data_IF_117452573694
#
_entry.id   IF_117452573694
#
_cell.length_a   1.000
_cell.length_b   1.000
_cell.length_c   1.000
_cell.angle_alpha   90.00
_cell.angle_beta   90.00
_cell.angle_gamma   90.00
#
_symmetry.space_group_name_H-M   'P 1'
#
loop_
_entity.id
_entity.type
_entity.pdbx_description
1 polymer ?
#
# COMPACT_ATOMS: atom_id res chain seq x y z
N UNK A 1 -67.31 10.31 29.99
CA UNK A 1 -68.02 10.93 29.02
C UNK A 1 -67.56 10.32 27.84
N UNK A 2 -67.57 9.97 26.99
CA UNK A 2 -69.17 8.68 26.38
C UNK A 2 -68.87 7.91 25.65
N UNK A 3 -70.17 6.44 26.10
CA UNK A 3 -70.02 5.18 25.34
C UNK A 3 -70.72 5.27 24.06
N UNK A 4 -70.61 4.27 23.36
CA UNK A 4 -71.26 4.01 22.24
C UNK A 4 -69.85 2.46 21.59
N UNK A 5 -70.09 1.14 21.52
CA UNK A 5 -70.88 0.08 21.40
C UNK A 5 -71.10 -0.18 20.08
N UNK A 6 -71.42 -1.57 19.86
CA UNK A 6 -71.69 -2.34 18.69
C UNK A 6 -70.37 -1.96 17.15
N UNK A 7 -70.50 -3.17 16.86
CA UNK A 7 -71.38 -4.78 16.81
C UNK A 7 -70.33 -5.69 15.83
N UNK A 8 -70.09 -7.22 16.14
CA UNK A 8 -70.05 -8.02 15.21
C UNK A 8 -69.77 -8.22 14.35
N UNK A 9 -68.69 -9.11 13.41
CA UNK A 9 -68.93 -10.09 12.60
C UNK A 9 -68.13 -11.07 12.05
N UNK A 10 -68.11 -12.51 12.92
CA UNK A 10 -67.42 -13.28 13.28
C UNK A 10 -67.70 -14.44 11.85
N UNK A 11 -66.84 -13.94 10.66
CA UNK A 11 -66.36 -15.38 10.17
C UNK A 11 -65.29 -15.75 10.01
N UNK A 12 -65.31 -16.88 10.24
CA UNK A 12 -64.18 -18.38 10.17
C UNK A 12 -63.81 -18.50 9.41
N UNK A 13 -62.34 -18.28 8.80
CA UNK A 13 -61.91 -19.25 7.26
C UNK A 13 -60.80 -20.15 8.06
N UNK A 14 -60.91 -21.59 8.62
CA UNK A 14 -60.72 -22.41 8.81
C UNK A 14 -59.35 -22.15 7.81
N UNK A 15 -57.79 -21.59 7.56
CA UNK A 15 -57.23 -22.50 6.93
C UNK A 15 -56.30 -23.09 7.34
N UNK A 16 -56.51 -24.31 6.50
CA UNK A 16 -55.44 -25.57 6.99
C UNK A 16 -54.01 -25.05 7.45
N UNK A 17 -53.51 -25.68 8.51
CA UNK A 17 -52.35 -25.37 8.78
C UNK A 17 -51.33 -26.47 7.89
N UNK A 18 -50.97 -25.69 6.46
CA UNK A 18 -50.14 -26.35 5.53
C UNK A 18 -48.74 -26.36 6.46
N UNK A 19 -48.39 -27.39 7.04
CA UNK A 19 -47.43 -27.81 7.50
C UNK A 19 -46.25 -28.04 5.88
N UNK A 20 -45.75 -26.71 5.80
CA UNK A 20 -44.77 -26.81 4.67
C UNK A 20 -43.26 -27.47 5.55
N UNK A 21 -43.46 -28.57 6.01
CA UNK A 21 -42.39 -29.43 5.88
C UNK A 21 -41.14 -28.92 5.02
N UNK A 22 -40.22 -28.15 5.26
CA UNK A 22 -39.17 -27.71 4.07
C UNK A 22 -38.50 -29.12 3.87
N UNK A 23 -38.97 -29.41 2.75
CA UNK A 23 -38.28 -31.27 2.36
C UNK A 23 -36.92 -31.31 2.34
N UNK A 24 -36.05 -31.58 3.58
CA UNK A 24 -34.90 -32.10 3.97
C UNK A 24 -34.70 -33.36 2.78
N UNK A 25 -34.87 -33.16 1.58
CA UNK A 25 -34.36 -34.39 0.72
C UNK A 25 -32.71 -33.85 0.49
N UNK A 26 -32.16 -35.01 0.11
CA UNK A 26 -30.79 -35.43 -0.37
C UNK A 26 -30.34 -34.51 -1.37
N UNK A 27 -31.07 -34.06 -2.25
CA UNK A 27 -30.82 -32.61 -3.50
C UNK A 27 -31.02 -31.54 -2.79
N UNK A 28 -31.47 -31.26 -1.90
CA UNK A 28 -31.10 -29.74 -1.15
C UNK A 28 -29.93 -29.89 0.21
N UNK A 29 -29.42 -30.90 0.83
CA UNK A 29 -28.56 -30.95 1.29
C UNK A 29 -27.11 -30.48 0.75
N UNK A 30 -27.20 -31.72 -0.65
CA UNK A 30 -26.05 -31.35 -1.52
C UNK A 30 -25.69 -29.95 -1.91
N UNK A 31 -26.91 -29.58 -2.26
CA UNK A 31 -26.80 -27.80 -2.97
C UNK A 31 -26.62 -26.87 -1.84
N UNK A 32 -26.73 -27.19 -0.96
CA UNK A 32 -26.91 -26.14 0.72
C UNK A 32 -25.27 -26.19 1.04
N UNK A 33 -24.42 -27.66 0.98
CA UNK A 33 -22.89 -28.19 1.25
C UNK A 33 -22.25 -27.57 -0.07
N UNK A 34 -22.85 -27.66 -1.53
CA UNK A 34 -21.79 -26.89 -2.16
C UNK A 34 -22.05 -25.75 -2.45
N UNK A 35 -22.74 -24.75 -2.27
CA UNK A 35 -22.78 -23.10 -2.36
C UNK A 35 -21.85 -23.06 -0.92
N UNK A 36 -21.91 -23.48 0.36
CA UNK A 36 -21.02 -23.15 0.96
C UNK A 36 -19.87 -23.98 0.96
N UNK A 37 -19.06 -24.63 0.16
CA UNK A 37 -18.24 -24.88 -0.08
C UNK A 37 -17.13 -24.11 -1.19
N UNK A 38 -17.89 -23.40 -1.90
CA UNK A 38 -17.76 -22.27 -2.81
C UNK A 38 -17.86 -21.20 -2.24
N UNK A 39 -18.53 -20.77 -1.39
CA UNK A 39 -17.95 -19.44 -0.20
C UNK A 39 -16.66 -19.88 0.25
N UNK A 40 -16.16 -21.04 1.11
CA UNK A 40 -14.68 -21.27 1.32
C UNK A 40 -13.80 -20.98 0.67
N UNK A 41 -14.04 -21.52 -0.80
CA UNK A 41 -13.14 -21.09 -2.13
C UNK A 41 -12.62 -20.25 -2.26
N UNK A 42 -13.93 -19.45 -2.70
CA UNK A 42 -13.81 -18.26 -2.96
C UNK A 42 -13.04 -17.17 -2.22
N UNK A 43 -13.27 -17.56 -0.77
CA UNK A 43 -12.66 -16.75 0.61
C UNK A 43 -10.73 -17.00 0.48
N UNK A 44 -10.81 -18.39 0.53
CA UNK A 44 -9.65 -18.68 0.30
C UNK A 44 -8.42 -17.99 -1.18
N UNK A 45 -9.44 -18.17 -2.16
CA UNK A 45 -8.71 -17.79 -3.65
C UNK A 45 -8.42 -15.95 -3.33
N UNK A 46 -9.23 -15.65 -2.66
CA UNK A 46 -9.14 -13.88 -2.36
C UNK A 46 -8.05 -13.36 -1.34
N UNK A 47 -7.95 -14.69 -0.65
CA UNK A 47 -6.66 -14.56 0.54
C UNK A 47 -5.73 -14.61 -0.26
N UNK A 48 -5.49 -15.50 -0.89
CA UNK A 48 -4.37 -16.07 -1.97
C UNK A 48 -4.10 -14.86 -2.84
N UNK A 49 -5.04 -13.88 -3.79
CA UNK A 49 -4.90 -13.05 -4.46
C UNK A 49 -4.18 -11.53 -3.34
N UNK A 50 -4.96 -11.56 -1.81
CA UNK A 50 -4.18 -10.34 -1.53
C UNK A 50 -2.86 -10.61 -1.02
N UNK A 51 -2.76 -11.70 -0.55
CA UNK A 51 -1.40 -11.69 -0.25
C UNK A 51 -0.47 -11.97 -1.49
N UNK A 52 -0.66 -12.38 -2.53
CA UNK A 52 0.47 -11.77 -3.56
C UNK A 52 0.79 -10.66 -4.16
N UNK A 53 -0.85 -10.00 -4.11
CA UNK A 53 -0.75 -8.08 -4.35
C UNK A 53 0.25 -7.63 -3.57
N UNK A 54 0.18 -7.98 -1.92
CA UNK A 54 0.64 -7.11 -0.90
C UNK A 54 2.56 -8.14 -1.02
N UNK A 55 2.44 -8.78 -0.95
CA UNK A 55 4.00 -9.52 -1.67
C UNK A 55 4.89 -8.00 -2.94
N UNK A 56 3.84 -8.14 -3.88
CA UNK A 56 4.32 -7.34 -4.93
C UNK A 56 4.40 -6.23 -4.34
N UNK A 57 3.43 -5.31 -3.84
CA UNK A 57 4.05 -3.93 -3.32
C UNK A 57 4.68 -3.59 -2.15
N UNK A 58 5.22 -4.77 -1.02
CA UNK A 58 6.73 -4.58 -1.12
C UNK A 58 7.85 -4.28 -1.33
N UNK A 59 7.56 -5.66 -2.29
CA UNK A 59 8.95 -5.40 -3.34
C UNK A 59 9.22 -3.87 -4.21
N UNK A 60 7.78 -3.62 -4.44
CA UNK A 60 7.93 -2.21 -5.12
C UNK A 60 8.43 -1.23 -4.18
N UNK A 61 7.89 -1.07 -2.95
CA UNK A 61 8.16 -0.01 -1.72
C UNK A 61 9.58 -0.53 -1.46
N UNK A 62 9.92 -1.32 -2.00
CA UNK A 62 11.64 -1.56 -1.31
C UNK A 62 12.49 -0.84 -2.09
N UNK A 63 11.89 -0.86 -3.82
CA UNK A 63 12.64 -0.67 -5.15
C UNK A 63 12.22 1.18 -4.80
N UNK A 64 11.30 1.48 -4.54
CA UNK A 64 11.17 2.89 -4.41
C UNK A 64 11.91 3.85 -3.40
N UNK A 65 11.80 3.19 -2.12
CA UNK A 65 12.32 3.52 -1.13
C UNK A 65 14.19 3.31 -1.64
N UNK A 66 14.74 2.40 -2.23
CA UNK A 66 16.08 2.16 -2.46
C UNK A 66 16.43 3.56 -3.41
N UNK A 67 15.78 3.57 -4.44
CA UNK A 67 16.03 4.41 -5.43
C UNK A 67 16.18 5.79 -4.85
N UNK A 68 15.13 5.88 -4.36
CA UNK A 68 14.76 7.26 -3.58
C UNK A 68 16.01 7.63 -2.43
N UNK A 69 16.53 7.10 -1.64
CA UNK A 69 17.67 7.04 -0.69
C UNK A 69 18.91 7.04 -1.84
N UNK A 70 19.10 6.93 -2.73
CA UNK A 70 20.14 7.07 -3.80
C UNK A 70 20.02 8.26 -4.19
N UNK A 71 19.33 8.79 -4.89
CA UNK A 71 18.80 10.22 -5.35
C UNK A 71 19.32 11.19 -4.23
N UNK A 72 18.99 11.18 -2.99
CA UNK A 72 19.21 11.58 -1.73
C UNK A 72 20.62 11.85 -1.94
N UNK A 73 21.32 10.80 -1.79
CA UNK A 73 22.98 10.72 -1.63
C UNK A 73 23.51 10.97 -2.85
N UNK A 74 23.31 11.30 -4.07
CA UNK A 74 23.82 11.82 -5.04
C UNK A 74 23.31 13.09 -4.92
N UNK A 75 21.68 13.50 -4.81
CA UNK A 75 22.08 15.07 -4.31
C UNK A 75 22.19 15.71 -2.99
N UNK A 76 22.91 14.54 -2.42
CA UNK A 76 24.03 15.50 -1.01
C UNK A 76 25.27 15.80 -1.76
N UNK A 77 25.96 14.70 -2.25
CA UNK A 77 27.19 14.94 -2.91
C UNK A 77 26.98 16.31 -4.26
N UNK A 78 25.77 16.34 -4.72
CA UNK A 78 26.26 17.81 -5.55
C UNK A 78 26.06 19.01 -4.67
N UNK A 79 25.17 18.92 -3.84
CA UNK A 79 25.32 20.11 -2.77
C UNK A 79 26.88 20.00 -2.28
N UNK A 80 27.76 18.87 -1.36
CA UNK A 80 28.54 19.06 -1.07
C UNK A 80 30.08 19.80 -1.76
N UNK A 81 29.44 19.14 -2.74
CA UNK A 81 30.73 19.53 -4.48
C UNK A 81 30.17 21.31 -4.35
N UNK A 82 29.24 21.38 -5.23
CA UNK A 82 28.60 22.87 -5.31
C UNK A 82 29.38 23.99 -4.15
N UNK A 83 28.99 23.37 -2.89
CA UNK A 83 29.91 23.91 -1.78
C UNK A 83 31.11 24.76 -2.00
N UNK A 84 32.04 23.34 -2.11
CA UNK A 84 33.58 23.85 -1.98
C UNK A 84 33.87 24.16 -2.99
N UNK A 85 33.21 24.02 -4.86
CA UNK A 85 33.46 24.82 -5.54
C UNK A 85 33.32 26.27 -5.52
N UNK A 86 32.29 27.08 -4.99
CA UNK A 86 31.46 28.28 -4.82
C UNK A 86 32.49 28.72 -3.30
N UNK A 87 33.04 28.31 -2.73
CA UNK A 87 33.99 28.44 -1.88
C UNK A 87 35.52 28.96 -2.34
N UNK A 88 35.58 27.88 -3.16
CA UNK A 88 37.48 28.02 -3.88
C UNK A 88 36.96 29.41 -5.04
N UNK A 89 35.94 29.56 -5.39
CA UNK A 89 35.55 30.44 -6.41
C UNK A 89 35.55 31.69 -5.73
N UNK A 90 35.14 31.85 -4.42
CA UNK A 90 35.29 33.15 -3.79
C UNK A 90 36.38 33.52 -3.28
N UNK A 91 37.24 32.58 -2.94
CA UNK A 91 38.43 33.12 -2.96
C UNK A 91 39.37 33.63 -3.91
N UNK A 92 39.06 32.91 -5.23
CA UNK A 92 39.82 33.41 -6.00
C UNK A 92 39.11 34.65 -6.83
N UNK A 93 38.44 34.79 -6.59
CA UNK A 93 37.08 36.31 -6.85
C UNK A 93 38.03 37.35 -5.55
N UNK A 94 38.17 37.11 -4.45
CA UNK A 94 39.28 37.94 -3.32
C UNK A 94 40.36 38.56 -3.78
N UNK A 95 41.17 37.41 -3.99
CA UNK A 95 42.42 37.27 -4.48
C UNK A 95 42.53 38.63 -6.11
N UNK A 96 41.83 37.72 -6.95
CA UNK A 96 42.21 38.85 -8.15
C UNK A 96 40.91 40.29 -7.99
N UNK A 97 40.08 40.02 -7.20
CA UNK A 97 39.58 41.73 -7.15
C UNK A 97 40.55 42.73 -6.53
N UNK A 98 41.48 41.91 -5.83
CA UNK A 98 42.42 42.45 -4.77
C UNK A 98 43.33 42.91 -5.85
N UNK A 99 44.10 42.51 -6.57
CA UNK A 99 44.80 42.43 -7.65
C UNK A 99 44.74 43.34 -9.03
N UNK A 100 43.20 43.89 -8.83
CA UNK A 100 42.54 44.79 -10.07
C UNK A 100 42.81 46.04 -9.43
N UNK A 101 42.92 46.06 -8.16
CA UNK A 101 42.89 47.68 -7.71
C UNK A 101 44.60 48.29 -7.82
N UNK A 102 45.78 47.36 -7.81
CA UNK A 102 46.91 47.31 -8.28
C UNK A 102 47.69 47.25 -9.72
N UNK A 103 46.40 47.49 -10.66
CA UNK A 103 46.97 47.20 -12.12
C UNK A 103 47.53 48.85 -12.40
N UNK A 104 48.23 48.36 -12.92
CA UNK A 104 49.21 49.66 -13.50
C UNK A 104 48.91 50.42 -14.87
N UNK A 105 48.55 49.64 -15.69
CA UNK A 105 47.53 50.40 -16.87
C UNK A 105 46.71 48.93 -17.43
N UNK A 106 45.54 49.65 -17.99
CA UNK A 106 44.20 49.43 -18.63
C UNK A 106 44.47 47.72 -19.25
N UNK A 107 45.56 47.28 -19.61
CA UNK A 107 45.83 45.78 -20.52
C UNK A 107 45.64 44.89 -19.53
N UNK A 108 46.44 45.57 -18.07
CA UNK A 108 46.52 44.47 -17.29
C UNK A 108 45.31 44.56 -16.10
N UNK A 109 44.14 45.60 -16.60
CA UNK A 109 42.76 45.66 -15.67
C UNK A 109 41.51 44.59 -16.41
N UNK A 110 42.11 45.23 -18.06
CA UNK A 110 41.26 44.04 -18.52
C UNK A 110 41.80 42.72 -18.47
N UNK A 111 42.72 41.97 -18.31
CA UNK A 111 42.99 40.83 -18.03
C UNK A 111 42.77 40.10 -17.12
N UNK A 112 42.49 40.93 -16.04
CA UNK A 112 41.40 40.84 -14.32
C UNK A 112 40.15 40.57 -14.55
N UNK A 113 39.79 41.53 -15.14
CA UNK A 113 38.40 41.34 -15.76
C UNK A 113 37.77 40.36 -16.09
N UNK A 114 38.38 39.66 -17.38
CA UNK A 114 38.33 38.62 -17.99
C UNK A 114 38.30 37.63 -17.13
N UNK A 115 38.94 37.12 -16.45
CA UNK A 115 39.30 36.59 -15.37
C UNK A 115 38.28 36.42 -14.07
N UNK A 116 38.17 37.65 -13.52
CA UNK A 116 37.05 38.00 -12.75
C UNK A 116 35.37 37.29 -13.38
N UNK A 117 35.43 37.61 -14.68
CA UNK A 117 33.91 37.11 -15.70
C UNK A 117 33.96 35.20 -15.42
N UNK A 118 35.00 34.85 -15.72
CA UNK A 118 35.16 33.14 -15.98
C UNK A 118 34.95 33.18 -14.17
N UNK A 119 35.34 33.53 -13.01
CA UNK A 119 34.68 33.01 -11.42
C UNK A 119 33.37 33.06 -11.70
N UNK A 120 32.65 34.34 -12.14
CA UNK A 120 31.11 34.64 -12.47
C UNK A 120 30.49 33.66 -12.76
N UNK A 121 31.14 33.02 -14.09
CA UNK A 121 30.28 31.47 -15.03
C UNK A 121 30.52 30.49 -13.82
N UNK A 122 31.93 30.24 -13.49
CA UNK A 122 31.81 29.18 -12.09
C UNK A 122 31.05 29.03 -10.94
N UNK A 123 30.36 30.56 -10.47
CA UNK A 123 29.49 30.49 -9.39
C UNK A 123 28.06 30.06 -10.06
N UNK A 124 27.29 30.17 -11.42
CA UNK A 124 26.27 30.00 -11.99
C UNK A 124 26.05 28.42 -11.94
N UNK A 125 27.80 27.76 -12.42
CA UNK A 125 27.90 26.32 -12.09
C UNK A 125 27.35 25.71 -10.90
N UNK A 126 28.02 26.45 -10.45
CA UNK A 126 28.15 25.92 -8.77
C UNK A 126 26.77 26.27 -8.07
N UNK A 127 26.07 27.15 -8.54
CA UNK A 127 24.54 27.36 -8.07
C UNK A 127 23.42 26.37 -8.41
N UNK A 128 23.85 26.13 -9.77
CA UNK A 128 23.36 25.12 -10.94
C UNK A 128 23.14 23.60 -10.05
N UNK A 129 24.52 23.52 -10.23
CA UNK A 129 24.84 21.85 -8.97
C UNK A 129 23.84 21.50 -7.74
N UNK A 130 24.15 22.97 -7.31
CA UNK A 130 23.19 23.24 -5.74
C UNK A 130 21.71 22.80 -6.04
N UNK A 131 21.31 23.68 -6.74
CA UNK A 131 19.79 23.30 -7.59
C UNK A 131 19.33 22.33 -7.87
N UNK A 132 20.33 21.24 -8.48
CA UNK A 132 19.99 20.12 -9.14
C UNK A 132 20.22 18.84 -8.06
N UNK A 133 21.12 19.39 -6.88
CA UNK A 133 21.55 18.59 -5.68
C UNK A 133 19.75 18.34 -4.72
N UNK A 134 19.22 19.62 -4.86
CA UNK A 134 18.03 19.99 -3.94
C UNK A 134 16.47 18.92 -4.44
N UNK A 135 17.06 19.00 -5.89
CA UNK A 135 15.62 18.61 -6.89
C UNK A 135 15.92 17.37 -6.27
N UNK A 136 17.03 16.22 -6.78
CA UNK A 136 17.26 14.50 -6.53
C UNK A 136 16.73 14.55 -4.92
N UNK A 137 17.24 15.47 -3.72
CA UNK A 137 16.37 15.10 -2.73
C UNK A 137 15.08 15.12 -2.80
N UNK A 138 14.74 15.88 -3.40
CA UNK A 138 13.23 16.30 -3.05
C UNK A 138 12.91 15.14 -3.48
N UNK A 139 13.08 14.54 -5.30
CA UNK A 139 12.66 13.68 -5.66
C UNK A 139 12.83 12.38 -4.91
N UNK A 140 14.11 12.46 -4.17
CA UNK A 140 14.29 11.00 -3.70
C UNK A 140 13.64 11.23 -2.15
N UNK A 141 13.45 12.03 -1.48
CA UNK A 141 12.31 11.62 -0.51
C UNK A 141 10.91 11.45 -0.90
N UNK A 142 10.74 11.90 -2.18
CA UNK A 142 9.39 11.35 -2.41
C UNK A 142 9.23 10.25 -3.00
N UNK A 143 10.14 9.15 -3.25
CA UNK A 143 10.07 7.98 -3.76
C UNK A 143 10.30 7.08 -2.25
N UNK A 144 10.88 7.83 -1.35
CA UNK A 144 11.12 7.35 -0.01
C UNK A 144 9.55 7.01 0.60
N UNK A 145 8.43 8.16 0.48
CA UNK A 145 7.80 8.62 0.78
C UNK A 145 6.62 7.08 0.14
N UNK A 146 6.81 7.28 -0.94
CA UNK A 146 5.79 6.48 -1.91
C UNK A 146 6.09 4.69 -1.23
N UNK A 147 7.50 4.42 -1.51
CA UNK A 147 8.15 3.31 -1.15
C UNK A 147 7.56 3.12 0.41
N UNK A 148 7.50 3.88 1.40
CA UNK A 148 6.95 3.41 2.48
C UNK A 148 5.29 2.96 2.76
N UNK A 149 4.50 4.09 2.30
CA UNK A 149 3.22 3.93 1.93
C UNK A 149 3.23 2.74 0.89
N UNK A 150 3.37 2.26 -0.08
CA UNK A 150 3.80 0.65 -0.48
C UNK A 150 3.49 -0.51 0.60
N UNK A 151 4.56 0.04 1.24
CA UNK A 151 4.82 -1.23 2.15
C UNK A 151 3.96 -1.55 3.26
N UNK A 152 3.55 -0.08 3.80
CA UNK A 152 2.36 0.03 5.02
C UNK A 152 1.07 -0.93 4.41
N UNK A 153 0.56 -0.53 2.82
CA UNK A 153 -0.31 -1.12 1.99
C UNK A 153 -0.53 -2.58 1.89
N UNK A 154 0.99 -3.12 1.38
CA UNK A 154 0.92 -4.42 1.49
C UNK A 154 1.52 -5.53 2.82
N UNK A 155 1.75 -4.75 3.63
CA UNK A 155 1.70 -5.64 5.29
C UNK A 155 0.20 -5.75 5.46
N UNK A 156 -0.72 -4.61 5.18
CA UNK A 156 -2.00 -4.96 5.31
C UNK A 156 -2.62 -5.85 4.71
N UNK A 157 -2.83 -5.54 3.05
CA UNK A 157 -2.67 -6.91 2.45
C UNK A 157 -2.35 -8.43 2.82
N UNK A 158 -1.18 -8.66 3.14
CA UNK A 158 -0.99 -9.54 3.87
C UNK A 158 -1.36 -10.79 4.86
N UNK A 159 -1.68 -9.45 6.08
CA UNK A 159 -2.62 -9.12 7.50
C UNK A 159 -3.82 -9.67 6.98
N UNK A 160 -4.62 -9.28 6.25
CA UNK A 160 -5.90 -9.24 5.95
C UNK A 160 -6.15 -10.59 4.76
N UNK A 161 -5.27 -10.73 4.09
CA UNK A 161 -5.10 -11.73 2.89
C UNK A 161 -5.04 -13.11 4.19
N UNK A 162 -3.91 -12.90 4.93
CA UNK A 162 -3.76 -14.58 5.49
C UNK A 162 -4.28 -14.72 6.60
N UNK A 163 -5.77 -13.95 7.35
CA UNK A 163 -6.51 -14.20 8.42
C UNK A 163 -7.98 -14.85 7.49
N UNK A 164 -7.78 -14.31 6.41
CA UNK A 164 -8.89 -14.30 5.59
C UNK A 164 -8.95 -16.21 5.08
N UNK A 165 -7.11 -16.72 4.79
CA UNK A 165 -7.27 -18.31 4.62
C UNK A 165 -7.42 -18.68 5.86
N UNK A 166 -7.13 -18.00 6.71
CA UNK A 166 -6.79 -18.97 8.57
C UNK A 166 -8.42 -19.33 8.70
N UNK A 167 -9.44 -18.20 8.27
CA UNK A 167 -11.07 -18.19 8.67
C UNK A 167 -11.34 -19.48 7.65
N UNK A 168 -11.14 -19.09 6.11
CA UNK A 168 -11.37 -20.20 5.21
C UNK A 168 -11.07 -21.82 5.73
N UNK A 169 -10.13 -22.31 5.89
CA UNK A 169 -9.86 -23.17 6.65
C UNK A 169 -9.96 -23.66 8.23
N UNK A 170 -10.47 -22.99 9.03
CA UNK A 170 -11.34 -23.20 10.27
C UNK A 170 -12.53 -23.31 9.69
N UNK A 171 -13.01 -23.10 9.07
CA UNK A 171 -14.33 -22.97 8.44
C UNK A 171 -14.58 -24.84 7.76
N UNK A 172 -13.54 -25.15 6.86
CA UNK A 172 -13.51 -26.04 6.76
C UNK A 172 -13.47 -27.09 7.24
N UNK A 173 -12.22 -26.76 8.10
CA UNK A 173 -12.14 -27.98 9.37
C UNK A 173 -13.65 -28.66 10.34
N UNK A 174 -13.81 -27.39 10.41
CA UNK A 174 -15.36 -27.32 11.17
C UNK A 174 -16.60 -28.39 10.97
N UNK A 175 -16.25 -28.39 9.17
CA UNK A 175 -17.41 -28.98 8.68
C UNK A 175 -16.82 -30.29 8.21
N UNK A 176 -15.90 -30.46 7.68
CA UNK A 176 -15.39 -31.98 7.99
C UNK A 176 -15.32 -32.64 8.94
N UNK A 177 -14.80 -31.93 10.13
CA UNK A 177 -15.10 -32.48 11.37
C UNK A 177 -16.51 -33.32 12.15
N UNK A 178 -17.62 -32.03 11.63
CA UNK A 178 -18.84 -32.33 11.71
C UNK A 178 -19.35 -33.40 11.31
N UNK A 179 -18.98 -33.58 10.02
CA UNK A 179 -19.71 -34.82 8.93
C UNK A 179 -18.91 -36.03 9.23
N UNK A 180 -18.12 -36.45 9.80
CA UNK A 180 -17.31 -37.42 10.28
C UNK A 180 -18.15 -38.11 12.13
N UNK A 181 -18.94 -37.30 12.58
CA UNK A 181 -19.77 -37.64 13.79
C UNK A 181 -20.92 -37.85 13.47
N UNK A 182 -21.41 -37.16 12.91
CA UNK A 182 -22.93 -37.37 12.06
C UNK A 182 -22.91 -38.89 11.04
N UNK A 183 -21.93 -39.73 10.58
CA UNK A 183 -22.02 -40.54 9.78
C UNK A 183 -21.91 -41.49 10.66
N UNK A 184 -21.38 -41.67 11.97
CA UNK A 184 -21.15 -42.20 12.99
C UNK A 184 -22.82 -42.79 13.81
N UNK A 185 -23.37 -41.91 13.42
CA UNK A 185 -25.21 -42.37 14.36
C UNK A 185 -25.83 -42.74 13.10
N UNK A 186 -25.53 -43.41 12.17
CA UNK A 186 -27.08 -44.13 11.69
C UNK A 186 -26.64 -45.55 11.18
N UNK A 187 -25.84 -46.26 12.21
CA UNK A 187 -26.17 -47.30 12.36
C UNK A 187 -26.06 -47.89 14.08
N UNK A 188 -27.28 -47.89 14.71
CA UNK A 188 -28.03 -49.37 15.54
C UNK A 188 -28.90 -49.13 15.94
N UNK A 189 -30.08 -49.67 14.79
CA UNK A 189 -31.24 -50.56 15.19
C UNK A 189 -31.17 -51.48 15.60
N UNK A 190 -31.05 -52.13 17.07
CA UNK A 190 -30.37 -53.10 17.39
C UNK A 190 -32.09 -54.61 16.41
N UNK A 191 -31.67 -54.96 15.46
CA UNK A 191 -33.11 -56.04 14.89
C UNK A 191 -33.15 -56.87 16.48
N UNK A 192 -34.13 -56.50 17.00
CA UNK A 192 -34.98 -57.66 18.23
C UNK A 192 -35.81 -58.80 17.06
N UNK A 193 -35.37 -59.76 16.38
CA UNK A 193 -36.23 -60.99 16.31
C UNK A 193 -35.85 -62.39 16.56
#
# INVERSE_FOLDING_TARGET
MKTVLCSLLVVGVVGLSGCATAQNNFASKVKAESEKNLDVSQQWEQGQKDVKKGEDLLADGRKAMAKGNTQIREGEKLISQAREEAQKHRQSFQAMASSLTGAQNGKRAAEIVDKLDDIADFWEDADDKYADGKELIEDGNTNVAEGQSETEQGQSLLTSGRARMQQAESKYQQRTGQGLVEQMHLEEKPSNF
#
